data_IF_298504214445
#
_entry.id   IF_298504214445
#
_cell.length_a   1.000
_cell.length_b   1.000
_cell.length_c   1.000
_cell.angle_alpha   90.00
_cell.angle_beta   90.00
_cell.angle_gamma   90.00
#
_symmetry.space_group_name_H-M   'P 1'
#
loop_
_entity.id
_entity.type
_entity.pdbx_description
1 polymer ?
#
# COMPACT_ATOMS: atom_id res chain seq x y z
N UNK A 1 -9.89 17.09 18.39
CA UNK A 1 -10.30 16.47 17.00
C UNK A 1 -9.92 17.02 15.91
N UNK A 2 -9.78 17.92 15.13
CA UNK A 2 -9.45 18.83 14.58
C UNK A 2 -7.71 17.37 14.09
N UNK A 3 -7.03 17.48 14.94
CA UNK A 3 -5.53 17.33 14.62
C UNK A 3 -5.26 15.70 14.31
N UNK A 4 -6.97 15.15 15.22
CA UNK A 4 -7.00 13.24 15.44
C UNK A 4 -7.76 12.99 13.85
N UNK A 5 -8.20 13.82 12.97
CA UNK A 5 -8.76 13.79 11.60
C UNK A 5 -8.06 14.82 10.36
N UNK A 6 -6.98 15.42 10.81
CA UNK A 6 -6.35 16.12 9.70
C UNK A 6 -5.45 15.31 9.18
N UNK A 7 -4.75 14.89 7.84
CA UNK A 7 -4.45 14.55 6.97
C UNK A 7 -3.86 12.98 7.19
N UNK A 8 -2.63 12.16 8.08
CA UNK A 8 -2.67 10.92 8.13
C UNK A 8 -3.77 10.79 9.53
N UNK A 9 -5.20 10.24 9.95
CA UNK A 9 -5.82 10.06 11.18
C UNK A 9 -5.13 9.10 11.94
N UNK A 10 -5.24 9.64 13.68
CA UNK A 10 -4.80 9.15 14.49
C UNK A 10 -5.10 9.53 15.62
N UNK A 11 -4.78 8.79 17.16
CA UNK A 11 -5.16 9.38 18.44
C UNK A 11 -4.30 10.53 18.76
N UNK A 12 -5.31 11.14 19.21
CA UNK A 12 -4.56 12.21 19.90
C UNK A 12 -4.78 12.50 21.52
N UNK A 13 -3.45 12.38 22.37
CA UNK A 13 -3.61 12.40 23.50
C UNK A 13 -4.07 13.54 24.10
N UNK A 14 -4.91 13.97 25.34
CA UNK A 14 -4.53 14.87 25.65
C UNK A 14 -4.91 14.67 27.66
N UNK A 15 -3.26 15.43 27.88
CA UNK A 15 -3.50 15.32 29.38
C UNK A 15 -3.64 15.97 29.99
N UNK A 16 -4.68 15.81 31.22
CA UNK A 16 -5.38 16.60 31.99
C UNK A 16 -4.64 16.48 33.49
N UNK A 17 -4.21 17.27 34.03
CA UNK A 17 -3.08 17.16 35.15
C UNK A 17 -4.08 17.42 36.56
N UNK A 18 -4.02 16.92 37.78
CA UNK A 18 -4.66 16.16 39.07
C UNK A 18 -5.33 17.71 39.28
N UNK A 19 -4.30 18.71 39.19
CA UNK A 19 -4.57 20.02 40.21
C UNK A 19 -5.46 20.93 39.07
N UNK A 20 -5.43 20.45 37.77
CA UNK A 20 -6.63 21.27 36.89
C UNK A 20 -7.44 21.06 36.73
N UNK A 21 -7.97 19.61 37.43
CA UNK A 21 -9.18 19.12 37.39
C UNK A 21 -9.86 19.59 38.66
N UNK A 22 -8.99 20.18 39.87
CA UNK A 22 -9.67 20.41 41.31
C UNK A 22 -10.10 21.96 40.85
N UNK A 23 -9.46 22.61 39.82
CA UNK A 23 -9.27 24.23 39.76
C UNK A 23 -10.41 24.71 39.63
N UNK A 24 -11.10 25.51 40.41
CA UNK A 24 -12.39 26.22 40.22
C UNK A 24 -12.29 27.48 39.15
N UNK A 25 -13.08 27.70 38.47
CA UNK A 25 -13.22 28.49 37.18
C UNK A 25 -14.61 28.59 36.89
N UNK A 26 -14.94 30.03 36.03
CA UNK A 26 -15.98 30.07 35.42
C UNK A 26 -16.10 29.45 33.77
N UNK A 27 -17.72 28.94 33.89
CA UNK A 27 -17.68 28.23 32.57
C UNK A 27 -17.45 28.97 31.39
N UNK A 28 -17.27 28.95 30.27
CA UNK A 28 -17.21 29.61 29.10
C UNK A 28 -17.41 28.78 28.21
N UNK A 29 -18.60 29.49 27.29
CA UNK A 29 -19.07 28.33 26.25
C UNK A 29 -18.16 28.40 25.35
N UNK A 30 -17.54 27.40 24.40
CA UNK A 30 -16.62 27.61 23.90
C UNK A 30 -17.36 27.85 22.54
N UNK A 31 -16.25 28.81 21.98
CA UNK A 31 -16.49 29.14 20.83
C UNK A 31 -16.34 28.26 19.62
N UNK A 32 -18.10 27.64 18.80
CA UNK A 32 -18.35 26.86 17.77
C UNK A 32 -17.22 27.01 16.97
N UNK A 33 -16.46 26.34 17.22
CA UNK A 33 -15.09 25.83 16.20
C UNK A 33 -15.81 25.98 14.76
N UNK A 34 -15.76 26.87 13.62
CA UNK A 34 -16.32 26.17 12.69
C UNK A 34 -15.59 25.38 11.85
N UNK A 35 -16.31 24.21 12.15
CA UNK A 35 -15.65 23.08 11.06
C UNK A 35 -14.95 23.57 9.22
N UNK A 36 -14.42 23.69 9.63
CA UNK A 36 -13.85 24.01 8.23
C UNK A 36 -14.11 22.63 7.49
N UNK A 37 -14.82 22.85 6.34
CA UNK A 37 -15.32 21.26 5.87
C UNK A 37 -14.58 20.06 5.69
N UNK A 38 -14.50 18.99 6.03
CA UNK A 38 -13.96 18.22 6.27
C UNK A 38 -12.69 17.47 5.28
N UNK A 39 -13.06 18.40 4.17
CA UNK A 39 -12.12 17.96 3.15
C UNK A 39 -11.00 18.91 3.20
N UNK A 40 -9.87 18.00 3.84
CA UNK A 40 -8.61 18.33 4.24
C UNK A 40 -8.31 18.40 2.70
N UNK A 41 -7.81 19.20 2.01
CA UNK A 41 -7.31 19.50 0.87
C UNK A 41 -6.15 19.51 0.64
N UNK A 42 -5.58 17.96 1.73
CA UNK A 42 -3.74 17.87 0.93
C UNK A 42 -3.97 17.86 -0.45
N UNK A 43 -3.47 18.91 -1.21
CA UNK A 43 -3.29 19.10 -2.37
C UNK A 43 -1.85 18.33 -2.26
N UNK A 44 -2.18 17.59 -3.63
CA UNK A 44 -1.01 16.99 -4.32
C UNK A 44 0.20 18.32 -4.45
N UNK A 45 1.49 18.22 -3.30
CA UNK A 45 2.23 19.58 -3.17
C UNK A 45 3.79 18.56 -4.45
N UNK A 46 3.65 17.94 -5.20
CA UNK A 46 4.53 17.62 -6.22
C UNK A 46 4.47 18.48 -7.91
N UNK A 47 5.07 18.44 -8.38
CA UNK A 47 5.51 19.11 -9.49
C UNK A 47 4.78 18.10 -10.34
N UNK A 48 4.21 18.91 -11.58
CA UNK A 48 3.96 17.68 -13.00
C UNK A 48 5.33 16.80 -13.32
N UNK A 49 6.69 17.58 -13.10
CA UNK A 49 7.94 16.58 -13.60
C UNK A 49 8.32 15.86 -12.92
N UNK A 50 7.77 15.57 -11.51
CA UNK A 50 7.85 14.58 -10.77
C UNK A 50 7.06 13.20 -11.38
N UNK A 51 5.51 13.72 -11.64
CA UNK A 51 5.34 12.19 -12.01
C UNK A 51 5.72 11.83 -13.38
N UNK A 52 6.06 12.86 -14.33
CA UNK A 52 6.70 12.12 -15.53
C UNK A 52 8.05 11.78 -14.97
N UNK A 53 8.62 11.68 -14.25
CA UNK A 53 9.49 11.40 -13.82
C UNK A 53 9.98 9.46 -13.35
N UNK A 54 8.54 9.32 -12.41
CA UNK A 54 7.96 8.16 -12.08
C UNK A 54 7.43 7.01 -13.38
N UNK A 55 6.97 8.11 -14.38
CA UNK A 55 6.43 7.93 -15.80
C UNK A 55 7.45 7.35 -16.36
N UNK A 56 8.67 7.80 -16.75
CA UNK A 56 10.19 7.13 -17.13
C UNK A 56 10.73 6.17 -16.21
N UNK A 57 10.77 6.21 -14.86
CA UNK A 57 11.29 4.91 -14.27
C UNK A 57 10.51 4.07 -14.40
N UNK A 58 8.86 3.83 -15.00
CA UNK A 58 8.45 2.24 -15.35
C UNK A 58 8.52 1.96 -16.65
N UNK A 59 9.09 3.00 -17.32
CA UNK A 59 9.19 2.61 -19.17
C UNK A 59 10.51 1.71 -18.89
N UNK A 60 11.60 2.24 -17.49
CA UNK A 60 12.93 1.61 -17.63
C UNK A 60 13.17 0.24 -17.10
N UNK A 61 11.98 0.33 -16.12
CA UNK A 61 12.35 -0.96 -15.35
C UNK A 61 12.36 -2.39 -16.22
N UNK A 62 12.52 -2.97 -15.02
CA UNK A 62 12.79 -4.76 -16.02
C UNK A 62 11.93 -5.87 -14.86
N UNK A 63 12.33 -5.06 -13.81
CA UNK A 63 11.60 -6.15 -12.28
C UNK A 63 11.21 -5.47 -11.65
N UNK A 64 9.80 -4.53 -11.85
CA UNK A 64 9.24 -3.69 -11.16
C UNK A 64 8.22 -4.30 -10.60
N UNK A 65 7.49 -3.85 -8.86
CA UNK A 65 7.13 -4.38 -7.83
C UNK A 65 6.21 -2.87 -7.35
N UNK A 66 4.76 -3.31 -7.54
CA UNK A 66 3.81 -1.98 -6.79
C UNK A 66 4.27 -2.70 -5.51
N UNK A 67 3.96 -1.71 -4.57
CA UNK A 67 4.12 -2.23 -2.65
C UNK A 67 2.78 -1.44 -1.88
N UNK A 68 1.40 -1.93 -1.54
CA UNK A 68 0.98 -1.11 -1.22
C UNK A 68 0.18 -0.84 -0.06
N UNK A 69 0.18 0.16 0.77
CA UNK A 69 -0.36 0.10 2.26
C UNK A 69 -1.98 0.29 2.24
N UNK A 70 -2.23 0.35 3.81
CA UNK A 70 -3.45 1.19 4.58
C UNK A 70 -3.90 2.14 3.96
N UNK A 71 -2.83 2.94 3.52
CA UNK A 71 -3.06 4.65 2.79
C UNK A 71 -4.02 4.60 1.85
N UNK A 72 -4.16 3.15 0.89
CA UNK A 72 -4.72 3.40 0.29
C UNK A 72 -6.02 2.69 -0.02
N UNK A 73 -6.61 2.44 1.28
CA UNK A 73 -7.84 2.05 1.90
C UNK A 73 -8.57 3.43 2.34
N UNK A 74 -7.39 4.14 3.65
CA UNK A 74 -7.42 5.81 3.49
C UNK A 74 -7.94 6.11 2.64
N UNK A 75 -7.56 6.89 1.27
CA UNK A 75 -8.15 7.36 0.34
C UNK A 75 -9.23 6.40 -0.02
N UNK A 76 -10.05 5.87 -0.05
CA UNK A 76 -10.95 5.59 0.10
C UNK A 76 -11.71 4.55 -1.45
N UNK A 77 -12.57 4.52 -1.65
CA UNK A 77 -12.98 3.36 -2.91
C UNK A 77 -12.59 3.67 -4.15
N UNK A 78 -12.28 5.22 -4.54
CA UNK A 78 -11.77 5.51 -5.33
C UNK A 78 -10.26 5.20 -5.96
N UNK A 79 -9.71 5.35 -4.77
CA UNK A 79 -8.05 5.06 -4.54
C UNK A 79 -7.90 3.87 -5.28
N UNK A 80 -8.45 2.51 -4.33
CA UNK A 80 -8.37 1.41 -4.79
C UNK A 80 -8.99 1.02 -6.18
N UNK A 81 -9.69 1.65 -6.65
CA UNK A 81 -10.31 1.38 -8.28
C UNK A 81 -9.23 1.92 -9.42
N UNK A 82 -8.42 2.79 -9.06
CA UNK A 82 -7.38 3.43 -9.70
C UNK A 82 -6.11 2.95 -9.65
N UNK A 83 -5.95 2.05 -7.97
CA UNK A 83 -4.63 1.19 -8.11
C UNK A 83 -4.85 -0.26 -9.02
N UNK A 84 -6.05 -0.42 -9.48
CA UNK A 84 -6.27 -1.45 -10.16
C UNK A 84 -6.14 -1.28 -11.70
N UNK A 85 -6.63 0.15 -12.02
CA UNK A 85 -6.58 0.62 -13.21
C UNK A 85 -4.82 0.77 -13.29
N UNK A 86 -4.23 1.11 -12.71
CA UNK A 86 -2.62 1.05 -12.46
C UNK A 86 -1.76 -0.07 -12.85
N UNK A 87 -2.54 -0.78 -12.07
CA UNK A 87 -1.95 -2.99 -12.20
C UNK A 87 -2.41 -2.99 -13.74
N UNK A 88 -3.74 -2.70 -14.33
CA UNK A 88 -3.95 -3.50 -15.59
C UNK A 88 -2.82 -2.54 -16.38
N UNK A 89 -2.82 -1.06 -16.10
CA UNK A 89 -2.24 -0.93 -17.32
C UNK A 89 -0.54 -0.53 -17.41
N UNK A 90 -0.17 -1.29 -16.23
CA UNK A 90 1.77 -1.26 -16.00
C UNK A 90 1.69 -2.99 -16.77
N UNK A 91 1.26 -4.07 -15.85
CA UNK A 91 1.19 -5.65 -16.18
C UNK A 91 1.87 -5.32 -14.81
N UNK A 92 2.60 -4.73 -13.95
CA UNK A 92 3.32 -5.21 -12.76
C UNK A 92 2.88 -5.49 -11.76
N UNK A 93 3.92 -6.77 -11.34
CA UNK A 93 3.53 -7.23 -10.16
C UNK A 93 2.80 -6.23 -8.72
N UNK A 94 2.54 -6.81 -8.28
CA UNK A 94 1.41 -6.51 -6.38
C UNK A 94 1.62 -7.37 -5.38
N UNK A 95 1.84 -6.58 -4.78
CA UNK A 95 2.24 -6.88 -2.84
C UNK A 95 1.53 -6.22 -1.99
N UNK A 96 1.48 -6.52 -0.96
CA UNK A 96 0.53 -5.45 0.07
C UNK A 96 1.20 -5.53 1.60
N UNK A 97 1.20 -4.74 2.24
CA UNK A 97 1.10 -4.76 4.06
C UNK A 97 -0.35 -5.30 4.30
N UNK A 98 -0.06 -5.78 5.70
CA UNK A 98 -1.08 -6.48 6.38
C UNK A 98 -2.15 -5.17 6.48
N UNK A 99 -2.12 -4.13 6.95
CA UNK A 99 -2.79 -2.91 6.20
C UNK A 99 -3.44 -2.68 5.07
N UNK A 100 -2.88 -3.10 3.81
CA UNK A 100 -3.08 -2.66 2.74
C UNK A 100 -4.04 -4.16 2.01
N UNK A 101 -4.08 -5.19 2.98
CA UNK A 101 -4.93 -5.97 2.08
C UNK A 101 -6.17 -5.72 2.12
N UNK A 102 -7.04 -6.04 0.61
CA UNK A 102 -8.03 -5.80 0.36
C UNK A 102 -8.33 -4.85 -0.73
N UNK A 103 -7.22 -3.60 -1.03
CA UNK A 103 -6.90 -2.57 -1.53
C UNK A 103 -6.62 -3.03 -3.13
N UNK A 104 -6.29 -4.55 -3.14
CA UNK A 104 -6.02 -5.36 -4.72
C UNK A 104 -6.79 -6.51 -4.39
N UNK A 105 -7.09 -6.96 -5.31
CA UNK A 105 -8.05 -8.45 -5.51
C UNK A 105 -7.27 -9.90 -5.01
N UNK A 106 -7.35 -9.98 -3.91
CA UNK A 106 -6.69 -11.25 -3.35
C UNK A 106 -6.33 -12.75 -4.50
N UNK A 107 -7.16 -12.46 -5.46
CA UNK A 107 -7.44 -13.90 -6.68
C UNK A 107 -6.93 -13.38 -7.57
N UNK A 108 -6.57 -12.06 -8.43
CA UNK A 108 -5.75 -11.81 -9.10
C UNK A 108 -4.66 -12.20 -9.53
N UNK A 109 -3.92 -12.24 -10.50
CA UNK A 109 -2.86 -13.39 -10.53
C UNK A 109 -1.63 -12.73 -10.78
N UNK A 110 -1.59 -11.06 -10.85
CA UNK A 110 -0.53 -9.49 -10.63
C UNK A 110 -0.63 -10.11 -9.17
N UNK A 111 -1.43 -10.59 -7.81
CA UNK A 111 -0.94 -10.12 -6.56
C UNK A 111 -0.09 -11.55 -6.08
N UNK A 112 0.81 -10.98 -5.60
CA UNK A 112 2.11 -11.47 -4.90
C UNK A 112 1.42 -12.30 -3.25
N UNK A 113 0.48 -11.68 -2.76
CA UNK A 113 -0.05 -12.24 -1.41
C UNK A 113 0.42 -10.81 -0.92
N UNK A 114 0.46 -10.78 0.83
CA UNK A 114 1.04 -9.83 1.65
C UNK A 114 2.73 -10.30 1.76
N UNK A 115 3.60 -9.33 1.92
CA UNK A 115 4.64 -9.37 2.04
C UNK A 115 4.97 -9.43 3.71
N UNK A 116 6.50 -9.12 4.17
CA UNK A 116 7.35 -9.54 5.41
C UNK A 116 7.50 -10.20 6.29
N UNK A 117 7.78 -10.46 7.35
CA UNK A 117 7.54 -11.91 7.88
C UNK A 117 6.52 -12.79 7.56
N UNK A 118 5.59 -12.90 7.63
CA UNK A 118 3.97 -13.74 7.50
C UNK A 118 3.67 -13.83 5.86
N UNK A 119 4.86 -12.99 4.96
CA UNK A 119 4.75 -12.86 4.01
C UNK A 119 4.60 -14.14 3.05
N UNK A 120 4.34 -14.42 1.75
CA UNK A 120 4.72 -15.19 0.56
C UNK A 120 5.97 -14.95 0.21
N UNK A 121 6.49 -16.23 -0.44
CA UNK A 121 8.00 -16.78 -0.63
C UNK A 121 8.40 -15.61 -1.65
N UNK A 122 7.50 -15.56 -2.85
CA UNK A 122 7.16 -14.97 -4.06
C UNK A 122 7.56 -13.31 -4.11
N UNK A 123 6.15 -12.84 -2.77
CA UNK A 123 6.14 -11.26 -2.49
C UNK A 123 7.81 -11.28 -1.87
N UNK A 124 8.35 -11.67 -0.86
CA UNK A 124 9.19 -11.22 -0.45
C UNK A 124 10.81 -10.99 -1.16
N UNK A 125 10.63 -12.39 -2.36
CA UNK A 125 11.84 -12.23 -3.35
C UNK A 125 11.66 -11.00 -4.26
N UNK A 126 10.36 -10.91 -4.43
CA UNK A 126 10.02 -10.16 -5.19
C UNK A 126 10.31 -9.02 -4.91
N UNK A 127 10.23 -7.98 -3.48
CA UNK A 127 10.33 -7.45 -3.15
C UNK A 127 11.89 -6.96 -3.01
N UNK A 128 12.61 -7.91 -2.94
CA UNK A 128 14.55 -7.88 -2.38
C UNK A 128 14.72 -7.76 -3.81
N UNK A 129 14.84 -8.53 -5.18
CA UNK A 129 15.03 -8.48 -6.29
C UNK A 129 14.81 -7.38 -7.09
N UNK A 130 13.71 -7.19 -6.97
CA UNK A 130 13.14 -5.54 -7.65
C UNK A 130 14.02 -4.60 -8.42
N UNK A 131 14.32 -3.82 -9.30
CA UNK A 131 14.94 -2.95 -9.68
C UNK A 131 14.03 -1.64 -9.73
N UNK A 132 12.69 -1.64 -9.73
CA UNK A 132 12.20 -0.33 -9.17
C UNK A 132 10.75 -1.24 -8.33
N UNK A 133 10.94 -0.17 -7.07
CA UNK A 133 9.99 -0.43 -5.57
C UNK A 133 8.81 1.05 -6.00
N UNK A 134 7.57 0.42 -6.20
CA UNK A 134 6.34 1.55 -6.17
C UNK A 134 5.73 1.77 -4.47
N UNK A 135 5.90 2.14 -3.72
CA UNK A 135 5.45 1.80 -2.58
C UNK A 135 4.26 3.41 -2.31
N UNK A 136 2.59 2.39 -2.24
CA UNK A 136 1.62 3.21 -2.44
C UNK A 136 0.85 3.16 -0.96
N UNK A 137 1.34 4.10 -0.17
CA UNK A 137 0.45 4.46 1.27
C UNK A 137 0.68 3.52 2.23
N UNK A 138 2.31 3.03 2.60
CA UNK A 138 2.79 2.46 3.12
C UNK A 138 4.20 2.93 3.57
N UNK A 139 4.24 3.06 5.09
CA UNK A 139 5.65 3.57 5.45
C UNK A 139 6.96 2.90 5.94
N UNK A 140 7.16 2.23 5.11
CA UNK A 140 8.13 1.29 5.46
C UNK A 140 8.42 0.95 7.04
N UNK A 141 7.79 -0.42 7.53
CA UNK A 141 7.53 -0.47 8.93
C UNK A 141 8.65 -1.74 8.44
N UNK A 142 9.29 -1.92 9.96
CA UNK A 142 10.10 -2.57 10.57
C UNK A 142 10.08 -4.10 10.51
N UNK A 143 8.81 -4.35 10.44
CA UNK A 143 8.02 -6.10 9.81
C UNK A 143 8.20 -6.07 8.37
N UNK A 144 8.44 -5.32 7.62
CA UNK A 144 8.24 -5.20 6.46
C UNK A 144 10.05 -5.43 5.56
N UNK A 145 10.77 -4.17 6.18
CA UNK A 145 12.25 -4.06 6.07
C UNK A 145 13.30 -5.21 6.64
N UNK A 146 12.75 -5.50 7.77
CA UNK A 146 13.88 -6.53 8.61
C UNK A 146 15.25 -5.57 8.54
N UNK A 147 16.21 -5.71 8.07
CA UNK A 147 17.58 -5.16 8.26
C UNK A 147 17.63 -4.23 6.86
N UNK A 148 17.71 -2.82 7.45
CA UNK A 148 17.55 -1.43 6.60
C UNK A 148 18.07 -1.61 5.54
N UNK A 149 19.89 -1.97 5.87
CA UNK A 149 20.74 -2.00 4.78
C UNK A 149 21.24 -3.03 3.94
N UNK A 150 20.28 -3.99 3.93
CA UNK A 150 19.69 -4.79 2.98
C UNK A 150 18.31 -4.94 2.33
N UNK A 151 17.73 -4.12 2.77
CA UNK A 151 16.31 -4.37 1.78
C UNK A 151 16.14 -3.53 0.57
N UNK A 152 16.29 -4.38 -0.02
CA UNK A 152 15.99 -4.12 -1.46
C UNK A 152 17.02 -3.45 -1.98
N UNK A 153 18.41 -4.07 -2.26
CA UNK A 153 19.59 -2.43 -2.16
C UNK A 153 19.53 -2.06 -3.78
N UNK A 154 18.96 -2.98 -4.56
CA UNK A 154 19.19 -2.38 -5.88
C UNK A 154 18.30 -2.04 -6.86
N UNK A 155 17.01 -1.80 -5.92
CA UNK A 155 16.41 -1.17 -6.05
C UNK A 155 15.87 0.57 -6.31
N UNK A 156 15.42 0.88 -7.41
CA UNK A 156 15.13 3.13 -7.45
C UNK A 156 13.57 2.42 -6.46
N UNK A 157 13.59 3.50 -5.76
CA UNK A 157 11.97 3.35 -4.78
C UNK A 157 11.67 5.12 -4.85
N UNK A 158 10.22 4.61 -5.24
CA UNK A 158 9.52 5.77 -5.37
C UNK A 158 8.23 5.29 -3.99
N UNK A 159 8.18 6.37 -3.29
CA UNK A 159 7.36 6.62 -1.96
C UNK A 159 6.03 7.78 -2.53
N UNK A 160 4.70 7.35 -2.66
CA UNK A 160 3.34 7.68 -2.59
C UNK A 160 2.74 7.82 -1.26
N UNK A 161 3.16 8.87 -0.51
CA UNK A 161 2.06 9.08 1.10
C UNK A 161 2.07 10.29 1.40
N UNK A 162 0.76 10.56 1.78
CA UNK A 162 0.22 11.62 2.64
C UNK A 162 0.64 12.35 3.70
N UNK A 163 1.53 11.83 4.34
CA UNK A 163 2.79 12.32 5.58
C UNK A 163 3.79 12.13 5.45
N UNK A 164 4.46 13.43 4.75
CA UNK A 164 5.76 14.12 4.40
C UNK A 164 6.45 13.65 5.47
N UNK A 165 6.11 13.81 6.94
CA UNK A 165 7.28 12.91 7.75
C UNK A 165 7.73 11.39 8.04
N UNK A 166 6.51 10.52 7.22
CA UNK A 166 7.07 9.30 6.85
C UNK A 166 8.66 9.28 5.25
N UNK A 167 8.10 10.09 4.51
CA UNK A 167 9.10 10.04 3.53
C UNK A 167 10.76 10.29 4.21
N UNK A 168 11.35 9.01 3.62
CA UNK A 168 12.77 9.12 4.41
C UNK A 168 13.12 8.70 5.68
N UNK A 169 12.09 8.66 6.24
CA UNK A 169 11.80 8.02 7.77
C UNK A 169 13.00 6.91 8.04
N UNK A 170 12.44 5.80 7.28
CA UNK A 170 13.23 4.36 7.50
C UNK A 170 13.85 3.67 6.42
N UNK A 171 13.70 4.41 5.01
CA UNK A 171 14.12 3.51 4.17
C UNK A 171 14.57 5.28 3.34
N UNK A 172 15.09 5.38 2.67
CA UNK A 172 15.83 5.95 1.53
C UNK A 172 15.15 6.28 0.76
N UNK A 173 14.38 6.93 -0.10
CA UNK A 173 13.97 6.85 -1.93
C UNK A 173 14.46 7.51 -2.29
N UNK A 174 14.17 7.02 -3.67
CA UNK A 174 14.65 8.29 -4.91
C UNK A 174 14.06 9.12 -5.51
N UNK A 175 12.46 8.77 -5.62
CA UNK A 175 11.27 10.37 -5.48
C UNK A 175 10.17 9.86 -4.40
N UNK A 176 10.15 10.87 -4.31
CA UNK A 176 8.89 11.30 -3.18
C UNK A 176 7.71 11.82 -3.71
N UNK A 177 6.15 11.58 -3.59
CA UNK A 177 5.18 12.14 -3.95
C UNK A 177 4.39 12.31 -2.75
N UNK A 178 4.16 13.35 -2.20
CA UNK A 178 3.45 13.58 -1.15
C UNK A 178 2.48 14.17 -1.39
N UNK A 179 1.55 13.52 -0.82
CA UNK A 179 -0.23 13.47 -1.83
C UNK A 179 -1.21 12.30 -0.89
N UNK A 180 -1.83 12.62 -0.95
CA UNK A 180 -3.39 11.78 -1.30
C UNK A 180 -3.58 11.20 -2.09
N UNK A 181 -3.34 9.60 -1.95
CA UNK A 181 -3.25 8.38 -2.85
C UNK A 181 -4.56 8.52 -4.10
N UNK A 182 -5.65 8.56 -4.26
CA UNK A 182 -6.04 8.77 -5.09
C UNK A 182 -6.25 9.97 -6.05
N UNK A 183 -5.23 11.53 -5.35
CA UNK A 183 -5.23 12.69 -6.45
C UNK A 183 -3.63 12.03 -7.09
N UNK A 184 -2.97 11.37 -6.58
CA UNK A 184 -1.62 11.11 -7.07
C UNK A 184 -1.44 10.10 -8.53
N UNK A 185 -2.64 8.75 -7.70
CA UNK A 185 -2.79 7.36 -8.87
C UNK A 185 -3.41 8.48 -10.20
N UNK A 186 -4.51 9.64 -10.16
CA UNK A 186 -5.16 10.01 -11.03
C UNK A 186 -4.47 11.34 -12.17
N UNK A 187 -3.00 11.43 -11.15
CA UNK A 187 -2.28 11.91 -12.39
C UNK A 187 -1.63 11.29 -12.61
N UNK A 188 -1.22 10.54 -12.05
CA UNK A 188 -0.49 9.42 -12.88
C UNK A 188 -0.90 8.52 -14.01
N UNK A 189 -2.13 8.28 -14.22
CA UNK A 189 -2.85 7.26 -15.02
C UNK A 189 -2.49 8.38 -16.06
N UNK A 190 -3.56 9.57 -15.96
CA UNK A 190 -3.37 10.69 -16.94
C UNK A 190 -2.18 10.98 -17.71
N UNK A 191 -1.14 11.17 -17.07
CA UNK A 191 0.58 11.48 -17.46
C UNK A 191 0.37 9.96 -18.32
N UNK A 192 0.76 8.59 -17.43
CA UNK A 192 0.98 7.47 -18.57
C UNK A 192 0.06 7.07 -19.70
N UNK A 193 -1.18 7.24 -19.50
CA UNK A 193 -2.05 7.09 -20.90
C UNK A 193 -1.48 8.13 -21.76
N UNK A 194 -1.20 9.26 -21.51
CA UNK A 194 -1.43 10.60 -22.59
C UNK A 194 0.28 10.40 -23.25
N UNK A 195 1.35 9.27 -21.87
CA UNK A 195 2.90 9.71 -22.82
C UNK A 195 3.29 8.35 -23.67
N UNK A 196 1.93 7.15 -22.91
CA UNK A 196 2.47 5.38 -23.90
C UNK A 196 1.08 4.77 -23.53
N UNK A 197 -0.05 4.99 -24.21
CA UNK A 197 -1.48 4.60 -24.49
C UNK A 197 -1.08 3.22 -24.33
N UNK A 198 0.14 2.60 -25.19
CA UNK A 198 -0.11 0.86 -25.40
C UNK A 198 1.08 0.40 -24.53
N UNK A 199 0.98 1.11 -23.24
CA UNK A 199 2.26 0.35 -22.76
C UNK A 199 1.93 -1.16 -22.15
N UNK A 200 1.20 -1.37 -21.77
CA UNK A 200 0.81 -2.60 -20.75
C UNK A 200 1.19 -3.89 -22.34
N UNK A 201 0.96 -3.42 -23.28
CA UNK A 201 1.27 -4.27 -24.43
C UNK A 201 2.47 -4.47 -24.76
N UNK A 202 3.23 -3.03 -24.79
CA UNK A 202 4.76 -3.20 -24.86
C UNK A 202 5.83 -3.10 -24.16
N UNK A 203 5.27 -3.42 -22.42
CA UNK A 203 5.84 -3.61 -21.27
C UNK A 203 6.13 -4.95 -21.42
N UNK A 204 5.04 -6.15 -21.61
CA UNK A 204 4.72 -7.43 -21.39
C UNK A 204 5.96 -8.19 -21.76
N UNK A 205 6.55 -8.00 -23.30
CA UNK A 205 7.75 -8.60 -23.17
C UNK A 205 9.31 -8.50 -22.15
N UNK A 206 8.94 -6.93 -21.81
CA UNK A 206 10.47 -6.25 -21.26
C UNK A 206 9.77 -7.08 -19.51
N UNK A 207 9.11 -7.26 -19.45
CA UNK A 207 9.21 -7.83 -17.82
C UNK A 207 8.47 -9.27 -17.91
N UNK A 208 8.45 -9.84 -19.20
CA UNK A 208 8.09 -11.66 -19.10
C UNK A 208 9.62 -12.09 -18.32
N UNK A 209 10.69 -12.30 -18.56
CA UNK A 209 11.56 -12.55 -17.69
C UNK A 209 11.41 -12.40 -16.00
N UNK A 210 10.57 -11.76 -15.38
CA UNK A 210 10.58 -11.06 -14.33
C UNK A 210 9.15 -12.29 -13.98
N UNK A 211 8.33 -12.04 -14.79
CA UNK A 211 7.21 -13.13 -14.46
C UNK A 211 7.38 -14.52 -14.70
N UNK A 212 8.25 -15.14 -15.05
CA UNK A 212 8.60 -15.85 -15.20
C UNK A 212 9.57 -16.44 -13.98
N UNK A 213 10.42 -15.59 -13.38
CA UNK A 213 11.32 -15.64 -12.24
C UNK A 213 10.09 -15.71 -10.90
N UNK A 214 8.99 -14.93 -11.07
CA UNK A 214 8.02 -14.69 -10.33
C UNK A 214 7.18 -16.07 -9.71
N UNK A 215 6.62 -16.70 -10.90
CA UNK A 215 5.95 -18.02 -11.15
C UNK A 215 6.73 -19.16 -10.72
N UNK A 216 8.12 -19.17 -11.16
CA UNK A 216 9.61 -19.89 -10.13
C UNK A 216 8.72 -20.11 -8.74
N UNK A 217 9.14 -18.85 -8.37
CA UNK A 217 8.76 -19.00 -6.66
C UNK A 217 7.49 -19.15 -6.01
N UNK A 218 6.49 -18.72 -7.07
CA UNK A 218 4.95 -19.60 -6.81
C UNK A 218 5.25 -20.59 -6.45
N UNK A 219 6.18 -21.77 -7.64
CA UNK A 219 5.78 -23.04 -7.50
C UNK A 219 6.06 -23.88 -5.48
N UNK A 220 6.86 -22.85 -5.22
CA UNK A 220 7.29 -23.52 -3.89
C UNK A 220 5.95 -23.39 -2.75
N UNK A 221 4.63 -22.79 -3.34
CA UNK A 221 3.31 -22.65 -2.20
C UNK A 221 3.24 -22.40 -1.53
N UNK A 222 4.57 -21.77 -0.87
CA UNK A 222 4.96 -21.39 0.58
C UNK A 222 3.33 -21.00 1.48
N UNK A 223 2.38 -21.10 1.19
CA UNK A 223 0.93 -21.18 1.71
C UNK A 223 0.16 -22.14 2.02
N UNK A 224 1.21 -23.09 1.06
CA UNK A 224 0.67 -24.60 1.02
C UNK A 224 0.40 -25.46 2.43
N UNK A 225 -0.50 -26.43 2.52
CA UNK A 225 -0.71 -27.58 3.44
C UNK A 225 -1.06 -28.74 3.35
N UNK A 226 -0.44 -29.94 4.29
CA UNK A 226 -1.04 -30.65 3.92
C UNK A 226 -2.14 -31.23 4.61
N UNK A 227 -2.90 -31.32 4.40
CA UNK A 227 -4.61 -32.15 5.12
C UNK A 227 -4.24 -33.46 5.88
N UNK A 228 -4.86 -32.90 6.89
CA UNK A 228 -4.76 -34.03 8.00
C UNK A 228 -6.16 -35.19 8.02
N UNK A 229 -5.93 -36.79 8.30
CA UNK A 229 -7.13 -37.05 9.02
C UNK A 229 -7.79 -36.91 10.08
N UNK A 230 -6.64 -36.80 10.94
CA UNK A 230 -6.70 -37.00 12.32
C UNK A 230 -6.72 -35.84 13.23
N UNK A 231 -5.83 -34.34 12.82
CA UNK A 231 -6.64 -33.48 13.23
C UNK A 231 -7.01 -32.09 12.07
N UNK A 232 -7.84 -31.20 12.83
CA UNK A 232 -7.94 -30.49 12.03
C UNK A 232 -7.02 -29.08 11.99
N UNK A 233 -6.48 -28.85 10.66
CA UNK A 233 -5.17 -27.34 10.87
C UNK A 233 -5.76 -26.43 10.58
N UNK A 234 -5.38 -25.20 10.88
CA UNK A 234 -5.55 -23.98 11.00
C UNK A 234 -6.37 -23.26 9.39
N UNK A 235 -5.22 -23.66 8.67
CA UNK A 235 -5.17 -23.75 7.20
C UNK A 235 -6.49 -24.04 6.96
N UNK A 236 -7.07 -25.17 6.85
CA UNK A 236 -7.95 -25.98 6.16
C UNK A 236 -9.14 -25.36 7.16
N UNK A 237 -9.39 -24.99 7.92
CA UNK A 237 -10.51 -24.68 8.53
C UNK A 237 -10.82 -23.21 7.85
N UNK A 238 -9.92 -22.40 8.11
CA UNK A 238 -9.49 -21.06 7.00
C UNK A 238 -10.32 -21.16 5.61
N UNK A 239 -9.59 -22.03 5.11
CA UNK A 239 -9.92 -22.27 3.97
C UNK A 239 -11.54 -23.20 3.41
N UNK A 240 -12.07 -23.84 3.89
CA UNK A 240 -13.54 -24.42 4.32
C UNK A 240 -14.25 -22.99 4.65
N UNK A 241 -14.27 -22.36 5.64
CA UNK A 241 -14.56 -20.46 5.80
C UNK A 241 -14.75 -19.96 4.85
N UNK A 242 -13.90 -19.73 3.72
CA UNK A 242 -14.02 -19.19 2.92
C UNK A 242 -14.66 -19.77 2.25
N UNK A 243 -15.00 -21.19 1.28
CA UNK A 243 -15.31 -21.62 0.49
C UNK A 243 -16.75 -21.62 0.79
N UNK A 244 -17.26 -21.75 2.08
CA UNK A 244 -18.53 -21.89 2.62
C UNK A 244 -19.18 -20.19 2.49
N UNK A 245 -18.69 -19.25 2.56
CA UNK A 245 -18.87 -17.79 2.76
C UNK A 245 -18.41 -16.93 1.69
N UNK A 246 -17.85 -17.37 0.41
CA UNK A 246 -17.63 -16.25 -0.25
C UNK A 246 -18.20 -15.48 -1.67
N UNK A 247 -19.65 -16.23 -1.10
CA UNK A 247 -20.73 -15.85 -2.08
C UNK A 247 -22.10 -15.06 -1.17
N UNK A 248 -21.34 -14.95 0.47
CA UNK A 248 -22.75 -13.95 1.07
C UNK A 248 -21.76 -12.99 1.81
N UNK A 249 -22.42 -12.33 2.28
CA UNK A 249 -22.54 -10.70 2.74
C UNK A 249 -22.13 -11.26 4.27
N UNK A 250 -21.03 -11.26 4.62
CA UNK A 250 -20.39 -11.50 5.81
C UNK A 250 -19.02 -10.98 6.39
N UNK A 251 -19.01 -10.73 7.55
CA UNK A 251 -17.68 -10.17 8.36
C UNK A 251 -17.27 -11.03 8.88
N UNK A 252 -15.76 -11.09 8.97
CA UNK A 252 -14.93 -12.44 9.45
C UNK A 252 -14.11 -11.25 9.85
N UNK A 253 -14.10 -11.04 11.62
CA UNK A 253 -12.75 -10.82 12.16
C UNK A 253 -12.17 -11.74 13.01
N UNK A 254 -11.11 -11.72 13.02
CA UNK A 254 -9.66 -12.75 14.05
C UNK A 254 -9.14 -11.64 14.67
N UNK A 255 -8.30 -11.69 15.89
CA UNK A 255 -7.64 -11.65 16.42
C UNK A 255 -6.15 -11.42 16.25
#
# INVERSE_FOLDING_TARGET
FEVATTGRPGPVLVDIPKDIQFKKGKYVKPKEVKKKNGETDIKFNGKDKDIEAVVDLFRKSSKPILYTGGGVINSGPKATQLLRELVSLTGFPITSTLQGLGAFPGYDQQFLGMLGMHGTFEANNAMHDCDLMINIGARFDDRITGKIDEFSPQSKKIHIDIDPSSINKNISVDLALVGDVKIVLEKLILVFKKKDPNFAKSNKQRIAAWWNQIEKWRKKNSLGFINSKEVIKPQFAIQRLYELTKDQDVFITSE
#
